data_IF_465809445509
#
_entry.id   IF_465809445509
#
_cell.length_a   1.000
_cell.length_b   1.000
_cell.length_c   1.000
_cell.angle_alpha   90.00
_cell.angle_beta   90.00
_cell.angle_gamma   90.00
#
_symmetry.space_group_name_H-M   'P 1'
#
loop_
_entity.id
_entity.type
_entity.pdbx_description
1 polymer ?
#
# COMPACT_ATOMS: atom_id res chain seq x y z
N UNK A 1 3.98 19.44 -12.64
CA UNK A 1 3.04 18.15 -12.68
C UNK A 1 4.13 17.02 -12.26
N UNK A 2 3.45 16.14 -12.11
CA UNK A 2 4.22 14.84 -11.58
C UNK A 2 4.30 13.83 -12.82
N UNK A 3 5.53 13.53 -13.15
CA UNK A 3 5.61 12.67 -14.23
C UNK A 3 5.79 11.23 -13.97
N UNK A 4 6.36 11.03 -12.16
CA UNK A 4 6.33 9.82 -11.72
C UNK A 4 5.21 9.32 -10.81
N UNK A 5 4.78 8.46 -10.62
CA UNK A 5 3.77 8.22 -9.62
C UNK A 5 3.66 6.84 -8.87
N UNK A 6 3.73 6.82 -7.95
CA UNK A 6 3.98 5.69 -7.17
C UNK A 6 3.08 5.35 -6.43
N UNK A 7 2.34 4.28 -6.21
CA UNK A 7 1.51 3.50 -5.93
C UNK A 7 1.60 3.18 -4.29
N UNK A 8 0.77 3.05 -3.38
CA UNK A 8 0.59 1.78 -2.70
C UNK A 8 -0.25 0.64 -3.12
N UNK A 9 -0.45 -0.52 -2.76
CA UNK A 9 -1.26 -1.32 -2.92
C UNK A 9 -2.31 -1.57 -2.13
N UNK A 10 -1.67 -1.88 -0.64
CA UNK A 10 -3.41 -2.28 0.03
C UNK A 10 -4.01 -1.16 0.77
N UNK A 11 -5.28 -0.64 0.44
CA UNK A 11 -5.85 0.34 0.41
C UNK A 11 -5.50 1.47 -0.42
N UNK A 12 -4.91 1.30 -1.39
CA UNK A 12 -4.92 2.27 -2.51
C UNK A 12 -4.94 1.89 -3.50
N UNK A 13 -4.22 1.03 -4.21
CA UNK A 13 -5.21 0.05 -5.70
C UNK A 13 -6.07 -1.41 -5.48
N UNK A 14 -6.27 -1.42 -3.87
CA UNK A 14 -6.74 -2.65 -3.74
C UNK A 14 -7.56 -2.52 -2.46
N UNK A 15 -8.54 -3.69 -2.42
CA UNK A 15 -9.36 -3.81 -1.21
C UNK A 15 -8.82 -5.07 -0.26
N UNK A 16 -7.37 -4.85 0.60
CA UNK A 16 -7.48 -6.38 0.75
C UNK A 16 -8.05 -7.00 1.63
N UNK A 17 -9.45 -6.29 2.76
CA UNK A 17 -8.96 -6.52 3.93
C UNK A 17 -9.81 -7.71 4.34
N UNK A 18 -10.94 -8.50 3.42
CA UNK A 18 -10.95 -9.93 3.49
C UNK A 18 -10.13 -10.72 3.44
N UNK A 19 -9.19 -10.90 2.87
CA UNK A 19 -8.09 -11.99 2.20
C UNK A 19 -7.14 -11.74 4.00
N UNK A 20 -7.07 -10.24 4.38
CA UNK A 20 -5.96 -10.07 5.66
C UNK A 20 -6.52 -10.51 6.96
N UNK A 21 -7.94 -10.07 7.22
CA UNK A 21 -9.11 -10.59 7.75
C UNK A 21 -8.91 -12.21 8.36
N UNK A 22 -9.36 -12.20 7.18
CA UNK A 22 -9.62 -14.27 7.05
C UNK A 22 -7.61 -14.66 7.77
N UNK A 23 -7.34 -14.09 7.01
CA UNK A 23 -5.71 -15.14 7.39
C UNK A 23 -5.51 -14.60 8.79
N UNK A 24 -5.69 -13.32 9.37
CA UNK A 24 -5.63 -13.14 10.84
C UNK A 24 -6.37 -13.96 11.66
N UNK A 25 -7.42 -13.88 11.11
CA UNK A 25 -8.43 -14.86 12.15
C UNK A 25 -8.22 -16.23 12.35
N UNK A 26 -7.57 -16.80 10.99
CA UNK A 26 -6.85 -18.26 10.58
C UNK A 26 -5.73 -18.36 11.88
N UNK A 27 -4.89 -17.15 12.11
CA UNK A 27 -3.75 -17.54 12.84
C UNK A 27 -3.95 -17.71 14.10
N UNK A 28 -4.87 -16.70 14.56
CA UNK A 28 -5.29 -16.07 15.64
C UNK A 28 -6.00 -18.10 16.24
N UNK A 29 -6.58 -18.80 15.52
CA UNK A 29 -7.66 -20.18 15.72
C UNK A 29 -6.43 -20.99 16.10
N UNK A 30 -5.51 -20.70 14.62
CA UNK A 30 -4.39 -21.83 15.10
C UNK A 30 -3.25 -21.95 16.68
N UNK A 31 -3.62 -20.46 16.83
CA UNK A 31 -3.22 -20.24 18.12
C UNK A 31 -3.87 -20.33 19.62
N UNK A 32 -4.81 -20.49 19.08
CA UNK A 32 -5.78 -20.20 20.12
C UNK A 32 -5.85 -19.40 20.79
N UNK A 33 -5.80 -18.04 20.35
CA UNK A 33 -6.19 -17.01 20.96
C UNK A 33 -7.57 -16.20 20.51
N UNK A 34 -8.15 -15.16 21.15
CA UNK A 34 -9.09 -14.85 20.34
C UNK A 34 -8.80 -14.09 19.19
N UNK A 35 -9.91 -13.92 18.83
CA UNK A 35 -10.17 -12.57 17.38
C UNK A 35 -10.55 -11.39 17.79
N UNK A 36 -9.65 -10.20 18.00
CA UNK A 36 -10.25 -8.74 17.91
C UNK A 36 -11.40 -8.47 17.38
N UNK A 37 -12.10 -7.56 17.19
CA UNK A 37 -13.64 -7.37 16.78
C UNK A 37 -12.99 -6.68 15.55
N UNK A 38 -13.94 -6.27 14.72
CA UNK A 38 -13.91 -5.38 13.67
C UNK A 38 -13.40 -4.20 12.72
N UNK A 39 -13.27 -3.44 14.21
CA UNK A 39 -12.75 -2.36 14.03
C UNK A 39 -10.94 -2.53 14.12
N UNK A 40 -10.47 -3.04 15.21
CA UNK A 40 -9.33 -3.65 15.42
C UNK A 40 -8.88 -4.29 14.31
N UNK A 41 -9.34 -5.00 13.19
CA UNK A 41 -8.71 -5.88 12.01
C UNK A 41 -8.50 -4.90 10.98
N UNK A 42 -9.34 -4.14 10.98
CA UNK A 42 -8.95 -2.66 10.22
C UNK A 42 -7.41 -2.35 10.38
N UNK A 43 -6.94 -2.32 11.71
CA UNK A 43 -5.71 -1.84 11.84
C UNK A 43 -4.82 -2.43 11.70
N UNK A 44 -5.16 -3.70 10.91
CA UNK A 44 -3.62 -4.99 10.37
C UNK A 44 -3.61 -4.59 8.54
N UNK A 45 -4.31 -4.06 7.97
CA UNK A 45 -4.29 -3.34 6.52
C UNK A 45 -3.25 -2.07 6.57
N UNK A 46 -1.96 -2.54 6.06
CA UNK A 46 -1.25 -1.55 6.06
C UNK A 46 0.31 -1.35 6.76
N UNK A 47 -0.16 -1.75 8.06
CA UNK A 47 1.31 -1.16 9.25
C UNK A 47 1.68 -2.79 9.33
N UNK A 48 2.91 -3.23 9.51
CA UNK A 48 3.45 -4.46 9.70
C UNK A 48 3.06 -5.72 10.48
N UNK A 49 2.66 -6.73 9.98
CA UNK A 49 2.08 -7.57 10.37
C UNK A 49 2.42 -8.04 12.14
N UNK A 50 4.20 -7.82 12.11
CA UNK A 50 4.28 -8.33 13.26
C UNK A 50 4.02 -7.23 14.69
N UNK A 51 3.84 -5.76 14.06
CA UNK A 51 3.64 -4.73 15.19
C UNK A 51 1.98 -4.64 15.41
N UNK A 52 1.54 -5.14 14.59
CA UNK A 52 0.06 -5.26 14.79
C UNK A 52 -0.60 -6.28 15.91
N UNK A 53 0.57 -7.92 15.58
CA UNK A 53 -0.15 -8.32 16.43
C UNK A 53 0.71 -8.57 17.98
N UNK A 54 1.06 -7.55 18.21
CA UNK A 54 2.05 -7.12 19.43
C UNK A 54 0.85 -6.61 19.84
N UNK A 55 0.45 -5.66 18.93
CA UNK A 55 -0.01 -4.04 19.95
C UNK A 55 -2.04 -4.51 20.06
N UNK A 56 -2.33 -5.61 19.11
CA UNK A 56 -3.93 -5.84 19.05
C UNK A 56 -4.15 -6.61 19.41
N UNK A 57 -2.83 -7.67 19.61
CA UNK A 57 -3.58 -9.17 20.43
C UNK A 57 -2.42 -9.72 21.37
N UNK A 58 -1.62 -8.19 21.94
CA UNK A 58 -1.21 -8.34 22.75
C UNK A 58 0.04 -9.46 23.37
N UNK A 59 0.53 -10.11 22.02
CA UNK A 59 1.94 -10.68 21.82
C UNK A 59 3.31 -10.35 21.91
N UNK A 60 3.83 -11.41 22.46
CA UNK A 60 5.68 -10.91 22.50
C UNK A 60 6.14 -10.94 20.94
N UNK A 61 7.06 -11.06 21.08
CA UNK A 61 8.33 -11.16 19.61
C UNK A 61 7.96 -12.25 19.28
N UNK A 62 8.26 -13.26 19.97
CA UNK A 62 8.25 -14.78 19.69
C UNK A 62 7.15 -14.96 18.96
N UNK A 63 5.77 -15.06 19.94
CA UNK A 63 4.36 -15.13 19.28
C UNK A 63 3.94 -14.64 18.27
N UNK A 64 4.67 -13.15 17.76
CA UNK A 64 4.24 -12.28 16.66
C UNK A 64 4.92 -12.58 15.82
N UNK A 65 5.60 -13.62 15.52
CA UNK A 65 6.73 -14.10 14.70
C UNK A 65 5.75 -15.30 14.24
N UNK A 66 5.51 -16.05 14.95
CA UNK A 66 4.87 -17.24 14.95
C UNK A 66 3.19 -17.18 14.16
N UNK A 67 3.00 -16.17 14.91
CA UNK A 67 1.19 -15.79 14.03
C UNK A 67 1.48 -14.72 12.67
N UNK A 68 2.39 -13.94 12.51
CA UNK A 68 2.48 -13.70 11.05
C UNK A 68 3.27 -14.86 9.96
N UNK A 69 4.12 -16.14 10.71
CA UNK A 69 4.52 -17.17 9.71
C UNK A 69 2.96 -18.17 9.63
N UNK A 70 1.64 -18.29 10.92
CA UNK A 70 0.89 -18.72 10.34
C UNK A 70 -0.35 -18.34 9.43
N UNK A 71 -0.51 -16.97 9.75
CA UNK A 71 -0.83 -15.60 8.98
C UNK A 71 -0.19 -16.12 7.18
N UNK A 72 0.96 -15.79 7.03
CA UNK A 72 1.39 -16.39 5.94
C UNK A 72 0.83 -17.62 4.84
N UNK A 73 0.98 -19.06 5.92
CA UNK A 73 0.49 -19.92 5.38
C UNK A 73 -0.96 -19.50 4.78
N UNK A 74 -1.58 -19.17 5.46
CA UNK A 74 -3.04 -19.06 4.66
C UNK A 74 -3.29 -17.44 3.34
N UNK A 75 -2.57 -16.72 3.98
CA UNK A 75 -2.62 -15.41 3.01
C UNK A 75 -1.80 -15.63 1.70
N UNK A 76 -0.40 -16.75 1.60
CA UNK A 76 -0.24 -16.85 0.40
C UNK A 76 -0.56 -18.01 -0.91
N UNK A 77 -1.70 -18.42 -0.54
CA UNK A 77 -2.43 -20.08 -0.71
C UNK A 77 -3.55 -19.09 -1.17
N UNK A 78 -4.32 -18.54 -0.35
CA UNK A 78 -6.20 -18.13 -0.93
C UNK A 78 -6.27 -16.75 -0.77
N UNK A 79 -5.56 -15.96 0.53
CA UNK A 79 -5.75 -14.84 1.15
C UNK A 79 -5.37 -13.46 0.00
N UNK A 80 -4.45 -13.87 -0.57
CA UNK A 80 -4.26 -12.37 -1.76
C UNK A 80 -5.44 -12.61 -2.52
N UNK A 81 -5.95 -13.80 -2.89
CA UNK A 81 -6.94 -13.75 -3.83
C UNK A 81 -8.47 -12.93 -3.41
N UNK A 82 -8.85 -13.32 -1.94
CA UNK A 82 -9.78 -12.33 -1.60
C UNK A 82 -9.72 -10.91 -1.52
N UNK A 83 -9.54 -10.11 -2.80
CA UNK A 83 -9.17 -8.94 -2.57
C UNK A 83 -10.07 -8.25 -3.91
N UNK A 84 -10.23 -7.27 -4.26
CA UNK A 84 -10.73 -6.30 -4.60
C UNK A 84 -10.10 -5.06 -5.47
N UNK A 85 -10.01 -4.55 -7.17
CA UNK A 85 -9.11 -3.44 -7.21
C UNK A 85 -10.47 -2.64 -6.94
N UNK A 86 -9.61 -1.23 -6.60
CA UNK A 86 -10.21 -0.02 -6.39
C UNK A 86 -10.42 0.79 -7.28
N UNK A 87 -12.24 1.20 -7.63
CA UNK A 87 -13.18 1.31 -8.67
C UNK A 87 -11.90 2.40 -9.27
N UNK A 88 -12.39 2.26 -10.45
CA UNK A 88 -11.78 3.53 -11.59
C UNK A 88 -9.99 3.40 -11.31
N UNK A 89 -8.92 2.82 -10.83
CA UNK A 89 -7.95 2.42 -10.52
C UNK A 89 -6.96 2.14 -11.73
N UNK A 90 -7.26 1.26 -12.61
CA UNK A 90 -7.44 0.60 -13.46
C UNK A 90 -7.12 1.88 -15.01
N UNK A 91 -8.25 2.45 -15.17
CA UNK A 91 -8.59 3.29 -15.60
C UNK A 91 -7.68 4.73 -15.63
N UNK A 92 -8.04 5.44 -14.43
CA UNK A 92 -6.76 6.34 -14.24
C UNK A 92 -5.26 5.80 -14.75
N UNK A 93 -4.84 4.84 -14.57
CA UNK A 93 -3.59 4.44 -14.63
C UNK A 93 -3.19 4.38 -16.29
N UNK A 94 -4.62 4.02 -17.06
CA UNK A 94 -4.50 4.12 -18.18
C UNK A 94 -4.49 5.54 -18.66
N UNK A 95 -4.92 6.05 -18.43
CA UNK A 95 -4.90 7.60 -18.56
C UNK A 95 -3.38 8.41 -18.30
N UNK A 96 -3.07 7.94 -17.56
CA UNK A 96 -1.64 8.46 -17.10
C UNK A 96 -0.47 7.83 -17.87
N UNK A 97 -0.68 6.88 -17.80
CA UNK A 97 0.42 6.56 -19.26
C UNK A 97 0.01 6.66 -20.46
N UNK A 98 -1.10 6.96 -20.65
CA UNK A 98 -1.28 7.67 -22.16
C UNK A 98 -0.89 8.99 -22.08
N UNK A 99 -0.69 9.60 -21.10
CA UNK A 99 -0.09 11.14 -20.93
C UNK A 99 1.57 11.35 -20.91
N UNK A 100 2.11 9.79 -21.09
CA UNK A 100 3.35 9.45 -20.96
C UNK A 100 3.72 9.34 -19.57
N UNK A 101 3.23 9.55 -18.43
CA UNK A 101 3.65 8.59 -16.94
C UNK A 101 4.21 7.35 -16.71
N UNK A 102 5.51 7.75 -15.89
CA UNK A 102 6.04 6.65 -15.62
C UNK A 102 5.30 6.31 -14.13
N UNK A 103 4.72 4.69 -14.15
CA UNK A 103 3.80 4.48 -12.89
C UNK A 103 4.77 3.35 -12.67
N UNK A 104 4.62 2.98 -10.71
CA UNK A 104 5.22 2.22 -9.94
C UNK A 104 4.00 1.85 -9.10
N UNK A 105 4.51 0.26 -8.33
CA UNK A 105 3.69 0.26 -7.32
C UNK A 105 5.04 0.12 -6.13
N UNK A 106 4.47 0.72 -4.85
CA UNK A 106 5.80 0.69 -4.01
C UNK A 106 5.10 0.45 -2.71
N UNK A 107 5.16 -1.18 -2.03
CA UNK A 107 4.55 -1.49 -1.22
C UNK A 107 4.82 -2.10 -0.11
N UNK A 108 4.72 -1.98 1.13
CA UNK A 108 5.47 -2.68 2.14
C UNK A 108 5.22 -4.34 2.76
N UNK A 109 4.39 -4.41 1.79
CA UNK A 109 4.03 -5.92 1.38
C UNK A 109 5.42 -6.83 0.56
N UNK A 110 5.68 -7.96 0.81
CA UNK A 110 6.58 -8.81 0.57
C UNK A 110 6.20 -8.47 -1.76
N UNK A 111 7.18 -8.48 -1.93
CA UNK A 111 7.09 -8.46 -3.47
C UNK A 111 6.81 -9.86 -4.34
N UNK A 112 7.04 -10.84 -3.88
CA UNK A 112 6.37 -11.88 -4.08
C UNK A 112 4.93 -11.96 -4.01
N UNK A 113 4.32 -11.15 -3.32
CA UNK A 113 2.79 -11.37 -3.19
C UNK A 113 2.36 -9.99 -3.65
N UNK A 114 2.95 -9.22 -3.94
CA UNK A 114 2.99 -7.70 -4.78
C UNK A 114 2.64 -7.94 -6.69
N UNK A 115 3.57 -9.08 -7.09
CA UNK A 115 3.60 -9.13 -8.55
C UNK A 115 2.10 -10.03 -8.83
N UNK A 116 1.58 -10.76 -8.36
CA UNK A 116 0.82 -11.43 -8.64
C UNK A 116 -0.51 -10.74 -8.26
N UNK A 117 -0.32 -9.87 -7.47
CA UNK A 117 -1.76 -8.97 -7.55
C UNK A 117 -1.93 -7.98 -8.54
N UNK A 118 -0.75 -7.18 -8.95
CA UNK A 118 -0.83 -6.28 -10.03
C UNK A 118 -1.22 -7.04 -10.64
N UNK A 119 -0.79 -8.36 -10.98
CA UNK A 119 -1.01 -9.22 -12.53
C UNK A 119 -2.52 -9.24 -12.83
N UNK A 120 -3.17 -10.15 -11.19
CA UNK A 120 -4.80 -10.09 -11.09
C UNK A 120 -5.62 -9.56 -11.62
N UNK A 121 -5.33 -7.84 -11.31
CA UNK A 121 -6.49 -6.92 -11.20
C UNK A 121 -5.79 -6.18 -12.46
N UNK A 122 -4.99 -6.60 -13.29
CA UNK A 122 -5.21 -5.42 -14.64
C UNK A 122 -4.11 -4.15 -14.30
N UNK A 123 -3.23 -4.29 -13.50
CA UNK A 123 -2.23 -2.58 -13.30
C UNK A 123 -1.35 -3.28 -14.15
N UNK A 124 -0.77 -4.30 -14.59
CA UNK A 124 0.79 -4.82 -14.62
C UNK A 124 0.80 -4.16 -15.69
N UNK A 125 -0.16 -4.19 -17.17
CA UNK A 125 0.22 -3.71 -18.14
C UNK A 125 0.53 -2.20 -18.09
N UNK A 126 0.51 -1.18 -16.94
CA UNK A 126 0.74 0.19 -16.89
C UNK A 126 1.91 0.49 -16.04
N UNK A 127 2.32 -0.74 -15.45
CA UNK A 127 3.36 -0.17 -14.33
C UNK A 127 4.27 -0.49 -14.85
N UNK A 128 5.35 0.69 -14.71
CA UNK A 128 7.39 0.50 -15.00
C UNK A 128 7.97 -0.22 -14.27
N UNK A 129 7.34 -0.59 -12.92
CA UNK A 129 7.81 -1.51 -12.04
C UNK A 129 6.66 -1.72 -11.06
N UNK A 130 7.15 -2.78 -10.41
CA UNK A 130 6.05 -3.32 -9.03
C UNK A 130 7.31 -3.55 -7.72
N UNK A 131 7.75 -2.80 -7.14
CA UNK A 131 8.21 -3.47 -5.84
C UNK A 131 7.24 -3.48 -4.69
N UNK A 132 8.00 -4.89 -3.86
CA UNK A 132 7.38 -4.89 -2.78
C UNK A 132 8.85 -5.00 -1.87
N UNK A 133 8.75 -4.96 -0.47
CA UNK A 133 9.39 -5.33 0.43
C UNK A 133 10.29 -6.61 -0.09
N UNK A 134 11.49 -6.84 0.61
CA UNK A 134 12.54 -7.74 0.66
C UNK A 134 12.72 -8.96 1.62
N UNK A 135 11.69 -8.30 2.52
CA UNK A 135 11.40 -9.52 3.78
C UNK A 135 12.81 -9.17 4.73
N UNK A 136 13.84 -8.19 4.46
CA UNK A 136 14.68 -7.39 5.45
C UNK A 136 13.70 -6.42 6.22
N UNK A 137 12.86 -5.38 5.49
CA UNK A 137 12.78 -4.05 6.05
C UNK A 137 11.23 -4.36 4.98
N UNK A 138 10.48 -3.79 5.88
CA UNK A 138 9.19 -3.40 5.75
C UNK A 138 8.94 -1.75 5.48
N UNK A 139 9.98 -1.21 5.70
CA UNK A 139 9.90 0.48 5.72
C UNK A 139 9.10 0.86 4.21
N UNK A 140 8.39 1.77 4.33
CA UNK A 140 7.85 2.26 3.11
C UNK A 140 9.16 3.30 2.65
N UNK A 141 9.83 3.67 2.89
CA UNK A 141 11.08 4.42 2.93
C UNK A 141 11.68 3.75 2.12
N UNK A 142 12.37 2.49 2.20
CA UNK A 142 13.02 1.61 1.60
C UNK A 142 12.54 0.80 -0.06
N UNK A 143 11.04 1.33 0.37
CA UNK A 143 10.15 0.34 -0.63
C UNK A 143 10.49 1.66 -1.88
N UNK A 144 10.07 2.94 -1.57
CA UNK A 144 10.56 3.95 -2.77
C UNK A 144 11.68 4.52 -3.00
N UNK A 145 12.43 4.06 -1.94
CA UNK A 145 14.10 3.64 -2.78
C UNK A 145 14.34 2.67 -3.54
N UNK A 146 13.77 1.78 -3.78
CA UNK A 146 13.60 0.43 -4.65
C UNK A 146 13.30 0.73 -5.84
N UNK A 147 12.15 1.52 -5.72
CA UNK A 147 11.20 1.94 -6.95
C UNK A 147 11.80 3.11 -7.39
N UNK A 148 12.76 4.20 -6.85
CA UNK A 148 13.83 4.73 -7.38
C UNK A 148 14.57 4.13 -8.09
N UNK A 149 15.55 3.60 -7.35
CA UNK A 149 16.74 2.83 -8.17
C UNK A 149 15.84 2.04 -9.34
N UNK A 150 15.01 1.20 -9.46
CA UNK A 150 14.54 0.37 -10.71
C UNK A 150 14.07 1.13 -11.85
N UNK A 151 13.35 2.85 -11.44
CA UNK A 151 12.80 3.71 -12.45
C UNK A 151 14.06 4.57 -13.10
N UNK A 152 15.44 4.68 -12.65
CA UNK A 152 16.15 5.54 -12.31
C UNK A 152 15.69 6.73 -11.87
N UNK A 153 15.18 7.00 -11.03
CA UNK A 153 14.49 8.43 -10.24
C UNK A 153 15.79 8.82 -9.31
N UNK A 154 16.37 9.66 -10.05
CA UNK A 154 17.23 10.80 -9.03
C UNK A 154 17.32 12.55 -9.23
N UNK A 155 17.99 13.24 -8.44
CA UNK A 155 17.81 14.69 -8.72
C UNK A 155 16.46 15.24 -9.27
N UNK A 156 16.45 15.82 -10.61
CA UNK A 156 15.45 16.56 -11.20
C UNK A 156 14.45 15.71 -11.25
N UNK A 157 14.11 14.44 -11.55
CA UNK A 157 13.19 13.31 -11.51
C UNK A 157 12.38 13.01 -10.47
N UNK A 158 13.38 12.85 -9.22
CA UNK A 158 12.73 13.12 -7.57
C UNK A 158 11.38 13.88 -7.57
N UNK A 159 12.27 15.21 -8.07
CA UNK A 159 11.26 16.77 -8.07
C UNK A 159 10.09 16.07 -8.61
N UNK A 160 9.71 15.50 -10.00
CA UNK A 160 8.99 14.96 -10.22
C UNK A 160 7.90 13.99 -10.06
N UNK A 161 8.01 13.40 -8.63
CA UNK A 161 7.28 12.16 -8.47
C UNK A 161 6.69 12.76 -7.13
N UNK A 162 5.72 11.85 -7.24
CA UNK A 162 4.34 11.62 -6.22
C UNK A 162 4.36 10.39 -5.48
N UNK A 163 4.33 10.40 -4.58
CA UNK A 163 3.56 8.97 -3.93
C UNK A 163 1.99 9.14 -3.59
N UNK A 164 1.43 8.05 -3.83
CA UNK A 164 -0.07 7.94 -3.39
C UNK A 164 -0.19 6.74 -2.66
N UNK A 165 -0.64 6.93 -1.56
CA UNK A 165 -1.13 6.16 -0.59
C UNK A 165 -2.63 5.82 0.61
N UNK A 166 -2.94 5.29 1.32
CA UNK A 166 -4.02 5.61 2.18
C UNK A 166 -3.99 5.55 3.93
N UNK A 167 -2.32 5.53 4.12
CA UNK A 167 -1.95 5.75 5.58
C UNK A 167 -0.35 6.69 5.97
N UNK A 168 -0.64 7.02 7.19
CA UNK A 168 0.61 8.27 7.57
C UNK A 168 1.96 7.35 6.93
N UNK A 169 2.18 6.30 7.27
CA UNK A 169 3.02 5.43 6.59
C UNK A 169 3.73 5.80 5.61
N UNK A 170 2.52 5.86 4.45
CA UNK A 170 3.07 6.31 2.95
C UNK A 170 3.41 7.45 2.76
N UNK A 171 2.99 8.51 3.81
CA UNK A 171 3.38 10.12 3.83
C UNK A 171 4.65 10.19 4.54
N UNK A 172 4.85 9.87 5.47
CA UNK A 172 6.07 9.34 6.55
C UNK A 172 7.41 9.02 5.51
N UNK A 173 7.06 7.92 4.78
CA UNK A 173 8.00 7.62 4.06
C UNK A 173 8.30 8.56 2.71
N UNK A 174 7.67 8.68 2.14
CA UNK A 174 7.62 10.35 1.12
C UNK A 174 8.27 11.66 1.46
N UNK A 175 8.02 11.61 2.66
CA UNK A 175 8.85 12.82 3.21
C UNK A 175 9.99 12.57 3.53
N UNK A 176 10.48 11.14 3.73
CA UNK A 176 11.66 10.97 3.95
C UNK A 176 12.75 10.66 2.92
N UNK A 177 12.16 10.30 1.56
CA UNK A 177 12.66 10.38 0.55
C UNK A 177 12.26 11.51 -0.55
N UNK A 178 12.00 12.59 0.44
CA UNK A 178 12.15 14.07 -0.21
C UNK A 178 11.22 14.41 -1.66
N UNK A 179 10.27 13.83 -1.37
CA UNK A 179 8.84 13.59 -2.28
C UNK A 179 7.54 14.00 -1.77
N UNK A 180 6.27 14.55 -2.21
CA UNK A 180 5.50 14.83 -1.92
C UNK A 180 4.72 13.40 -1.62
N UNK A 181 3.18 13.40 -0.86
CA UNK A 181 2.39 12.15 -0.67
C UNK A 181 0.86 12.80 -1.28
N UNK A 182 0.15 11.97 -1.92
CA UNK A 182 -1.13 12.44 -1.74
C UNK A 182 -1.71 11.00 -0.94
N UNK A 183 -2.57 11.39 -0.14
CA UNK A 183 -3.34 10.77 0.60
C UNK A 183 -4.53 10.26 -0.26
N UNK A 184 -5.25 8.92 0.10
CA UNK A 184 -6.13 8.46 -0.33
C UNK A 184 -7.32 8.05 0.72
N UNK A 185 -8.68 8.11 0.62
CA UNK A 185 -9.54 7.26 1.65
C UNK A 185 -10.88 6.31 0.79
N UNK A 186 -10.16 5.64 -0.10
CA UNK A 186 -10.77 4.67 -1.06
C UNK A 186 -11.80 3.78 -0.08
N UNK A 187 -10.91 3.22 1.56
CA UNK A 187 -11.43 2.10 1.95
C UNK A 187 -11.66 2.43 3.26
N UNK A 188 -11.29 3.41 3.50
CA UNK A 188 -11.60 3.78 4.98
C UNK A 188 -10.24 3.44 6.13
N UNK A 189 -9.12 2.51 5.63
CA UNK A 189 -8.51 2.06 6.28
C UNK A 189 -7.44 2.94 7.61
N UNK A 190 -7.33 3.91 7.21
CA UNK A 190 -6.58 5.12 8.06
C UNK A 190 -7.58 5.55 9.37
N UNK A 191 -6.88 5.13 10.69
CA UNK A 191 -7.73 6.14 11.49
C UNK A 191 -8.45 7.06 11.03
N UNK A 192 -10.00 8.15 11.64
CA UNK A 192 -10.43 9.21 11.38
C UNK A 192 -9.08 10.39 11.80
N UNK A 193 -9.10 10.79 10.40
CA UNK A 193 -8.03 12.21 11.08
C UNK A 193 -6.39 11.86 10.70
N UNK A 194 -6.44 10.68 10.34
CA UNK A 194 -4.37 10.50 10.30
C UNK A 194 -4.03 11.36 9.03
N UNK A 195 -4.94 11.01 8.21
CA UNK A 195 -4.31 11.87 6.46
C UNK A 195 -4.23 13.39 6.76
N UNK A 196 -5.69 14.02 7.66
CA UNK A 196 -5.50 15.35 7.77
C UNK A 196 -4.59 15.91 8.46
N UNK A 197 -3.92 15.33 9.77
CA UNK A 197 -3.04 15.62 10.49
C UNK A 197 -1.37 15.37 10.11
N UNK A 198 -1.55 14.79 9.12
CA UNK A 198 0.10 14.31 8.03
C UNK A 198 0.42 15.15 7.08
N UNK A 199 1.35 14.86 6.65
CA UNK A 199 1.89 16.31 5.47
C UNK A 199 1.12 15.88 4.16
N UNK A 200 0.30 15.20 4.18
CA UNK A 200 -0.07 15.14 2.87
C UNK A 200 -0.25 16.05 2.06
N UNK A 201 -0.05 16.04 0.93
CA UNK A 201 -0.41 17.42 0.01
C UNK A 201 -1.72 17.57 -0.22
N UNK A 202 -2.46 16.79 -0.36
CA UNK A 202 -3.62 16.48 -0.50
C UNK A 202 -4.29 15.11 -0.07
N UNK A 203 -6.16 15.02 0.17
CA UNK A 203 -6.27 13.73 0.59
C UNK A 203 -7.50 13.33 -0.55
N UNK A 204 -7.76 12.74 -1.74
CA UNK A 204 -8.66 12.23 -2.35
C UNK A 204 -9.74 11.34 -1.71
N UNK A 205 -10.84 11.47 -1.75
CA UNK A 205 -11.94 10.45 -1.21
C UNK A 205 -12.20 9.26 -2.87
N UNK A 206 -12.10 10.23 -3.74
CA UNK A 206 -12.12 8.83 -5.13
C UNK A 206 -11.25 9.03 -5.99
N UNK A 207 -11.29 7.64 -7.23
CA UNK A 207 -9.96 7.56 -8.22
C UNK A 207 -10.39 9.03 -9.42
N UNK A 208 -11.38 9.58 -9.25
CA UNK A 208 -11.90 10.69 -10.08
C UNK A 208 -11.19 11.83 -9.41
N UNK A 209 -11.10 12.10 -8.21
CA UNK A 209 -10.57 13.33 -7.50
C UNK A 209 -8.99 13.21 -7.82
N UNK A 210 -8.28 11.84 -7.38
CA UNK A 210 -7.01 11.58 -7.47
C UNK A 210 -6.86 12.01 -9.36
N UNK A 211 -7.20 11.70 -10.09
CA UNK A 211 -7.45 11.74 -11.49
C UNK A 211 -7.55 13.37 -11.98
N UNK A 212 -7.71 14.18 -11.74
CA UNK A 212 -8.39 15.00 -11.87
C UNK A 212 -7.03 16.46 -10.95
N UNK A 213 -6.68 15.65 -9.94
CA UNK A 213 -5.70 16.58 -9.21
C UNK A 213 -4.30 15.90 -9.98
N UNK A 214 -3.62 14.83 -10.53
CA UNK A 214 -2.51 13.66 -10.97
C UNK A 214 -2.22 14.99 -12.61
N UNK A 215 -3.53 15.04 -13.09
CA UNK A 215 -3.78 15.81 -14.81
C UNK A 215 -4.05 17.33 -14.82
N UNK A 216 -3.82 18.05 -13.56
CA UNK A 216 -3.57 19.47 -13.91
C UNK A 216 -2.22 19.70 -14.31
N UNK A 217 -2.32 20.38 -14.88
CA UNK A 217 -1.44 21.50 -15.74
C UNK A 217 -0.85 22.38 -14.84
N UNK A 218 -0.03 22.26 -13.87
CA UNK A 218 0.59 23.14 -13.09
C UNK A 218 0.86 24.51 -13.93
N UNK A 219 0.17 25.13 -14.36
CA UNK A 219 0.62 26.53 -15.18
C UNK A 219 2.03 27.47 -14.54
#
# INVERSE_FOLDING_TARGET
MYRFVLFDLDGTLTDSREGIFNSVRYSLDKLGRPCPPYETLLRFVGPPLHDSFERYCGMDAQESHRAVNVFRERYETIGWVENKAAPGMVELMRCLKEQGRTLAVASSKPERSVVPIVEKFGFQPYLDAACGSDGKSEAKTDVIRKAFARLGIDGEKQKQTVMVGDRKYDVEGAEECGIPCIGVTFFDFAPPGELDASSAVAVCATAEELKALLLRETD
#
